data_IF_801759017384
#
_entry.id   IF_801759017384
#
_cell.length_a   1.000
_cell.length_b   1.000
_cell.length_c   1.000
_cell.angle_alpha   90.00
_cell.angle_beta   90.00
_cell.angle_gamma   90.00
#
_symmetry.space_group_name_H-M   'P 1'
#
loop_
_entity.id
_entity.type
_entity.pdbx_description
1 polymer ?
#
# COMPACT_ATOMS: atom_id res chain seq x y z
N UNK A 1 -32.38 6.28 0.17
CA UNK A 1 -31.06 7.10 -0.13
C UNK A 1 -30.39 8.23 1.03
N UNK A 2 -29.37 8.29 1.04
CA UNK A 2 -28.44 9.37 1.87
C UNK A 2 -27.55 9.62 1.47
N UNK A 3 -26.81 11.39 1.38
CA UNK A 3 -25.72 11.38 0.73
C UNK A 3 -24.95 11.15 1.74
N UNK A 4 -23.60 10.67 1.21
CA UNK A 4 -22.56 10.57 2.33
C UNK A 4 -21.39 11.66 1.42
N UNK A 5 -20.44 12.25 2.16
CA UNK A 5 -19.26 13.06 1.93
C UNK A 5 -18.22 12.27 1.38
N UNK A 6 -17.22 12.12 0.18
CA UNK A 6 -16.05 12.03 0.23
C UNK A 6 -15.02 12.00 1.28
N UNK A 7 -14.56 10.81 1.80
CA UNK A 7 -13.28 10.99 3.01
C UNK A 7 -12.06 11.02 2.73
N UNK A 8 -11.65 12.57 2.50
CA UNK A 8 -9.86 12.29 2.31
C UNK A 8 -9.15 12.49 3.26
N UNK A 9 -8.04 12.67 3.83
CA UNK A 9 -6.82 12.61 4.62
C UNK A 9 -5.71 13.34 4.25
N UNK A 10 -5.16 13.89 5.11
CA UNK A 10 -3.58 14.50 5.13
C UNK A 10 -2.86 13.25 4.73
N UNK A 11 -2.78 12.22 5.77
CA UNK A 11 -2.00 11.05 5.51
C UNK A 11 -3.03 9.61 5.25
N UNK A 12 -1.89 8.68 4.78
CA UNK A 12 -2.56 7.48 4.94
C UNK A 12 -1.63 6.55 5.12
N UNK A 13 -1.84 5.72 6.46
CA UNK A 13 -0.57 4.95 7.03
C UNK A 13 -1.57 3.39 6.66
N UNK A 14 -0.83 2.30 5.73
CA UNK A 14 -1.13 1.60 5.14
C UNK A 14 -0.15 -0.13 5.08
N UNK A 15 -0.39 -1.37 5.08
CA UNK A 15 0.48 -2.06 5.32
C UNK A 15 0.07 -2.93 4.14
N UNK A 16 1.22 -3.44 3.26
CA UNK A 16 1.22 -4.59 2.24
C UNK A 16 2.01 -5.64 2.31
N UNK A 17 2.03 -6.34 1.36
CA UNK A 17 2.70 -7.13 1.45
C UNK A 17 4.44 -7.22 0.82
N UNK A 18 4.16 -6.93 -0.55
CA UNK A 18 5.78 -6.07 -0.77
C UNK A 18 5.72 -5.32 -1.47
N UNK A 19 6.71 -4.30 -1.89
CA UNK A 19 6.67 -3.21 -2.75
C UNK A 19 7.89 -3.22 -3.70
N UNK A 20 7.45 -2.06 -4.83
CA UNK A 20 8.71 -2.22 -5.42
C UNK A 20 9.08 -1.09 -5.48
N UNK A 21 10.54 -0.77 -5.83
CA UNK A 21 11.25 0.41 -6.08
C UNK A 21 10.72 1.54 -6.65
N UNK A 22 9.27 1.46 -7.42
CA UNK A 22 8.98 2.54 -7.64
C UNK A 22 7.15 2.93 -6.72
N UNK A 23 7.37 2.05 -5.95
CA UNK A 23 5.96 1.92 -4.73
C UNK A 23 5.27 1.23 -5.18
N UNK A 24 4.81 0.51 -6.17
CA UNK A 24 4.03 -0.40 -6.62
C UNK A 24 3.66 -2.11 -5.71
N UNK A 25 2.40 -1.78 -5.41
CA UNK A 25 2.37 -2.66 -4.03
C UNK A 25 1.46 -4.35 -4.44
N UNK A 26 2.08 -4.96 -3.67
CA UNK A 26 1.24 -6.28 -3.84
C UNK A 26 0.69 -6.64 -2.50
N UNK A 27 -0.50 -7.23 -2.42
CA UNK A 27 -1.41 -7.43 -1.09
C UNK A 27 -1.36 -8.89 -0.63
N UNK A 28 -1.34 -9.44 0.08
CA UNK A 28 -1.94 -10.79 1.38
C UNK A 28 -3.31 -11.01 1.17
N UNK A 29 -3.94 -11.57 0.31
CA UNK A 29 -5.59 -12.09 0.75
C UNK A 29 -5.99 -10.86 0.89
N UNK A 30 -6.83 -11.56 1.93
CA UNK A 30 -7.69 -10.14 3.04
C UNK A 30 -7.16 -9.26 3.25
N UNK A 31 -5.53 -9.21 3.47
CA UNK A 31 -5.15 -8.23 3.98
C UNK A 31 -4.82 -6.85 3.17
N UNK A 32 -5.46 -6.97 1.82
CA UNK A 32 -6.07 -6.14 1.21
C UNK A 32 -6.61 -4.61 1.56
N UNK A 33 -7.50 -5.43 2.07
CA UNK A 33 -9.21 -4.56 2.69
C UNK A 33 -9.31 -3.36 2.17
N UNK A 34 -9.23 -2.35 2.72
CA UNK A 34 -8.89 -0.76 2.56
C UNK A 34 -7.40 -0.29 1.83
N UNK A 35 -6.37 -0.87 2.06
CA UNK A 35 -5.47 -0.09 1.95
C UNK A 35 -5.59 0.35 0.62
N UNK A 36 -5.76 0.19 -0.64
CA UNK A 36 -5.54 0.62 -1.61
C UNK A 36 -6.63 1.76 -2.18
N UNK A 37 -7.99 1.70 -1.44
CA UNK A 37 -9.02 2.80 -1.32
C UNK A 37 -8.15 3.98 -0.38
N UNK A 38 -7.26 3.55 0.78
CA UNK A 38 -6.99 4.88 1.37
C UNK A 38 -5.86 6.00 0.67
N UNK A 39 -5.38 4.81 -0.27
CA UNK A 39 -3.56 5.43 -0.70
C UNK A 39 -4.11 6.60 -1.78
N UNK A 40 -5.35 5.86 -2.07
CA UNK A 40 -5.68 6.92 -3.36
C UNK A 40 -7.14 8.54 -2.47
N UNK A 41 -7.22 8.40 -1.62
CA UNK A 41 -8.21 8.62 -0.46
C UNK A 41 -7.12 9.62 0.60
N UNK A 42 -5.40 9.76 0.43
CA UNK A 42 -4.47 10.91 1.37
C UNK A 42 -3.69 11.66 0.58
N UNK A 43 -3.62 12.86 0.70
CA UNK A 43 -2.53 14.03 0.43
C UNK A 43 -0.95 13.27 0.36
N UNK A 44 -1.15 12.05 1.61
CA UNK A 44 0.70 11.24 2.14
C UNK A 44 0.17 10.22 2.50
N UNK A 45 1.32 8.92 1.48
CA UNK A 45 0.64 7.83 1.82
C UNK A 45 1.65 7.06 2.03
N UNK A 46 1.75 6.65 2.49
CA UNK A 46 2.96 5.54 3.76
C UNK A 46 2.83 4.61 4.01
N UNK A 47 3.71 3.32 3.70
CA UNK A 47 3.18 2.07 3.63
C UNK A 47 4.50 1.28 4.16
N UNK A 48 3.78 0.54 4.72
CA UNK A 48 4.87 -0.71 5.62
C UNK A 48 4.72 -2.06 4.33
N UNK A 49 5.95 -2.18 4.60
CA UNK A 49 5.69 -3.83 3.49
C UNK A 49 6.71 -4.63 4.64
N UNK A 50 6.76 -6.14 3.98
CA UNK A 50 7.73 -7.32 4.45
C UNK A 50 8.98 -7.13 3.93
N UNK A 51 8.78 -6.52 2.72
CA UNK A 51 9.75 -7.08 1.49
C UNK A 51 9.49 -5.71 0.82
N UNK A 52 10.39 -5.21 0.34
CA UNK A 52 10.93 -4.38 -0.96
C UNK A 52 11.54 -5.43 -1.80
N UNK A 53 11.59 -5.44 -2.73
CA UNK A 53 11.74 -6.07 -4.13
C UNK A 53 12.48 -5.14 -5.35
N UNK A 54 13.46 -5.40 -6.28
CA UNK A 54 13.60 -4.73 -7.23
C UNK A 54 12.85 -4.96 -8.17
N UNK A 55 13.07 -3.26 -9.09
CA UNK A 55 12.12 -3.24 -10.22
C UNK A 55 11.68 -4.29 -11.01
N UNK A 56 10.88 -4.79 -11.36
CA UNK A 56 9.98 -6.14 -12.57
C UNK A 56 9.94 -7.31 -11.62
N UNK A 57 10.23 -7.34 -10.51
CA UNK A 57 10.30 -8.78 -9.59
C UNK A 57 8.68 -8.88 -9.59
N UNK A 58 7.66 -7.50 -9.08
CA UNK A 58 6.46 -7.78 -9.10
C UNK A 58 6.11 -8.08 -10.62
N UNK A 59 4.89 -8.92 -10.13
CA UNK A 59 3.94 -9.49 -11.97
C UNK A 59 3.29 -8.36 -12.05
N UNK A 60 3.19 -7.81 -13.23
CA UNK A 60 2.26 -6.36 -13.15
C UNK A 60 1.05 -6.58 -12.76
N UNK A 61 0.39 -7.35 -13.35
CA UNK A 61 -1.03 -8.35 -13.33
C UNK A 61 -1.82 -8.26 -11.53
N UNK A 62 -0.22 -8.62 -11.13
CA UNK A 62 -0.67 -8.63 -9.66
C UNK A 62 -0.77 -7.38 -8.85
N UNK A 63 -0.13 -6.01 -9.48
CA UNK A 63 -0.32 -4.78 -8.66
C UNK A 63 -1.55 -4.65 -8.29
N UNK A 64 -2.06 -4.41 -7.31
CA UNK A 64 -3.14 -4.22 -6.68
C UNK A 64 -2.95 -2.15 -6.75
N UNK A 65 -1.88 -1.70 -6.09
CA UNK A 65 -1.88 -0.17 -6.07
C UNK A 65 -0.72 0.33 -6.71
N UNK A 66 -0.63 1.03 -7.35
CA UNK A 66 0.24 1.61 -8.47
C UNK A 66 1.24 2.54 -7.74
N UNK A 67 2.38 2.74 -7.85
CA UNK A 67 3.35 3.53 -7.39
C UNK A 67 3.04 4.95 -7.08
N UNK A 68 2.12 5.33 -8.49
CA UNK A 68 1.67 6.87 -8.29
C UNK A 68 0.78 7.23 -7.03
N UNK A 69 0.31 6.46 -6.01
CA UNK A 69 -0.33 6.73 -4.87
C UNK A 69 0.55 6.28 -3.89
N UNK A 70 1.43 6.06 -3.48
CA UNK A 70 2.52 5.99 -2.53
C UNK A 70 3.52 6.73 -2.87
N UNK A 71 4.03 7.07 -1.46
CA UNK A 71 4.82 8.61 -1.25
C UNK A 71 5.57 8.11 -0.76
N UNK A 72 6.01 6.93 0.06
CA UNK A 72 6.97 6.49 0.79
C UNK A 72 6.86 4.78 1.23
N UNK A 73 7.47 3.86 0.90
CA UNK A 73 7.69 3.00 1.30
C UNK A 73 8.62 2.36 2.72
N UNK A 74 7.99 1.99 3.73
CA UNK A 74 9.08 1.46 5.15
C UNK A 74 9.21 -0.20 4.88
N UNK A 75 10.42 -0.93 4.49
CA UNK A 75 10.12 -2.27 5.16
C UNK A 75 10.62 -2.37 6.48
N UNK A 76 9.50 -2.88 7.24
CA UNK A 76 9.71 -3.37 8.17
C UNK A 76 10.42 -4.65 8.45
N UNK A 77 11.06 -4.71 9.60
CA UNK A 77 11.90 -6.92 9.36
C UNK A 77 10.74 -7.04 10.51
N UNK A 78 10.31 -8.29 10.01
CA UNK A 78 8.95 -9.18 10.93
C UNK A 78 9.52 -9.20 12.17
N UNK A 79 8.26 -8.90 13.11
CA UNK A 79 8.68 -8.92 14.71
C UNK A 79 8.59 -10.74 14.67
N UNK A 80 10.00 -11.04 14.90
CA UNK A 80 9.86 -12.44 15.69
C UNK A 80 8.96 -12.75 16.64
N UNK A 81 7.68 -12.89 17.01
CA UNK A 81 7.04 -13.30 18.38
C UNK A 81 7.75 -14.77 18.66
N UNK A 82 8.44 -14.80 19.10
CA UNK A 82 8.53 -16.27 19.70
C UNK A 82 7.77 -16.62 21.13
#
# INVERSE_FOLDING_TARGET
YVFEAPLKADFALVSALKADRWGNLIYSKSARNFGPLMCMASNTTVVEVQDCVEIGELEPENIITQGIFVDRVIEIEPILIL
#
